data_IF_453291520795
#
_entry.id   IF_453291520795
#
_cell.length_a   1.000
_cell.length_b   1.000
_cell.length_c   1.000
_cell.angle_alpha   90.00
_cell.angle_beta   90.00
_cell.angle_gamma   90.00
#
_symmetry.space_group_name_H-M   'P 1'
#
loop_
_entity.id
_entity.type
_entity.pdbx_description
1 polymer ?
#
# COMPACT_ATOMS: atom_id res chain seq x y z
N UNK A 1 -5.25 28.32 3.81
CA UNK A 1 -4.94 27.54 3.47
C UNK A 1 -5.60 27.11 2.35
N UNK A 2 -5.53 26.79 1.38
CA UNK A 2 -6.00 25.75 0.69
C UNK A 2 -5.11 24.63 0.65
N UNK A 3 -4.02 24.82 1.08
CA UNK A 3 -3.53 23.80 1.22
C UNK A 3 -4.44 22.71 2.35
N UNK A 4 -4.52 23.29 3.53
CA UNK A 4 -5.56 22.45 4.42
C UNK A 4 -6.39 21.67 4.17
N UNK A 5 -6.92 22.62 2.89
CA UNK A 5 -8.32 21.92 2.99
C UNK A 5 -8.25 20.58 1.51
N UNK A 6 -6.70 20.84 0.49
CA UNK A 6 -6.57 19.72 0.19
C UNK A 6 -5.75 18.66 0.58
N UNK A 7 -5.28 18.88 1.60
CA UNK A 7 -4.77 17.50 2.65
C UNK A 7 -5.84 17.01 3.71
N UNK A 8 -7.04 17.65 4.08
CA UNK A 8 -8.37 17.26 4.61
C UNK A 8 -9.06 16.32 3.35
N UNK A 9 -8.84 16.57 2.13
CA UNK A 9 -9.48 15.41 1.39
C UNK A 9 -9.01 14.43 0.89
N UNK A 10 -7.27 14.29 0.96
CA UNK A 10 -6.53 13.57 0.99
C UNK A 10 -6.65 12.38 1.58
N UNK A 11 -6.96 13.08 3.29
CA UNK A 11 -7.17 11.82 4.45
C UNK A 11 -8.17 11.07 4.51
N UNK A 12 -8.95 11.43 3.30
CA UNK A 12 -10.63 10.16 3.39
C UNK A 12 -9.93 9.13 2.68
N UNK A 13 -8.88 8.40 2.29
CA UNK A 13 -8.62 7.30 2.26
C UNK A 13 -7.93 7.06 3.43
N UNK A 14 -7.76 5.27 3.35
CA UNK A 14 -7.18 4.91 4.43
C UNK A 14 -6.07 4.02 4.26
N UNK A 15 -5.10 3.85 5.51
CA UNK A 15 -3.90 2.96 4.94
C UNK A 15 -4.53 1.52 4.33
N UNK A 16 -5.16 1.09 5.19
CA UNK A 16 -6.05 -0.28 4.79
C UNK A 16 -6.15 -0.37 3.10
N UNK A 17 -6.41 0.68 2.90
CA UNK A 17 -7.10 0.57 1.31
C UNK A 17 -5.95 0.34 0.24
N UNK A 18 -4.28 1.69 0.44
CA UNK A 18 -3.56 1.54 -0.02
C UNK A 18 -2.79 -0.06 -0.04
N UNK A 19 -3.06 -0.37 1.00
CA UNK A 19 -2.45 -1.74 1.02
C UNK A 19 -2.89 -2.97 0.28
N UNK A 20 -4.29 -2.93 0.43
CA UNK A 20 -5.30 -3.77 -0.45
C UNK A 20 -4.67 -3.54 -1.97
N UNK A 21 -4.77 -2.14 -2.62
CA UNK A 21 -4.15 -1.81 -3.66
C UNK A 21 -3.33 -2.48 -3.96
N UNK A 22 -2.04 -2.26 -3.21
CA UNK A 22 -0.60 -3.09 -3.68
C UNK A 22 -0.76 -4.25 -3.78
N UNK A 23 -1.49 -5.00 -3.02
CA UNK A 23 -1.71 -6.32 -2.83
C UNK A 23 -2.46 -6.65 -4.55
N UNK A 24 -3.50 -6.09 -4.84
CA UNK A 24 -4.21 -6.58 -6.13
C UNK A 24 -2.70 -6.28 -7.17
N UNK A 25 -1.85 -5.42 -7.31
CA UNK A 25 -1.10 -5.02 -7.96
C UNK A 25 -0.19 -6.00 -8.22
N UNK A 26 0.70 -6.95 -6.50
CA UNK A 26 1.35 -7.71 -6.62
C UNK A 26 0.75 -9.26 -6.70
N UNK A 27 -0.76 -9.29 -6.56
CA UNK A 27 -1.04 -10.73 -6.65
C UNK A 27 -1.55 -10.92 -8.59
N UNK A 28 -1.82 -9.76 -8.72
CA UNK A 28 -2.09 -10.05 -10.04
C UNK A 28 -3.77 -9.61 -10.63
N UNK A 29 -4.47 -9.96 -9.03
CA UNK A 29 -5.63 -9.32 -9.28
C UNK A 29 -6.67 -9.78 -8.16
N UNK A 30 -8.02 -9.41 -8.36
CA UNK A 30 -8.40 -9.13 -7.60
C UNK A 30 -8.69 -10.43 -6.10
N UNK A 31 -8.86 -11.68 -6.90
CA UNK A 31 -9.24 -12.60 -6.54
C UNK A 31 -8.07 -12.97 -5.74
N UNK A 32 -6.93 -13.41 -6.31
CA UNK A 32 -5.81 -13.82 -5.60
C UNK A 32 -5.31 -12.69 -4.78
N UNK A 33 -5.38 -11.52 -4.65
CA UNK A 33 -5.20 -10.82 -3.58
C UNK A 33 -6.47 -11.37 -2.32
N UNK A 34 -6.89 -11.39 -2.54
CA UNK A 34 -8.54 -11.67 -1.66
C UNK A 34 -7.74 -12.44 -0.92
N UNK A 35 -7.39 -14.04 -1.66
CA UNK A 35 -7.19 -15.04 -1.08
C UNK A 35 -5.58 -14.36 -0.12
N UNK A 36 -4.92 -13.55 -0.47
CA UNK A 36 -3.82 -13.77 0.25
C UNK A 36 -3.77 -13.18 1.56
N UNK A 37 -5.08 -11.88 1.53
CA UNK A 37 -5.21 -11.16 2.29
C UNK A 37 -6.51 -11.16 3.54
N UNK A 38 -6.86 -12.61 2.59
CA UNK A 38 -8.09 -13.14 3.58
C UNK A 38 -9.16 -12.58 3.82
N UNK A 39 -9.46 -11.94 2.70
CA UNK A 39 -10.99 -10.99 2.97
C UNK A 39 -11.81 -11.27 1.28
N UNK A 40 -12.59 -10.88 1.78
CA UNK A 40 -13.30 -11.14 -0.25
C UNK A 40 -13.25 -10.30 -1.20
N UNK A 41 -13.72 -11.09 -1.87
CA UNK A 41 -13.15 -10.20 -3.11
C UNK A 41 -14.02 -8.97 -3.12
N UNK A 42 -15.31 -9.02 -2.71
CA UNK A 42 -16.05 -7.83 -2.48
C UNK A 42 -15.29 -6.60 -1.45
N UNK A 43 -14.74 -7.36 -0.52
CA UNK A 43 -14.14 -6.02 -0.08
C UNK A 43 -13.17 -5.44 -0.47
N UNK A 44 -12.52 -6.33 -1.42
CA UNK A 44 -10.77 -6.18 -1.96
C UNK A 44 -10.97 -4.77 -3.15
N UNK A 45 -12.41 -5.42 -3.30
CA UNK A 45 -12.65 -4.16 -4.53
C UNK A 45 -13.46 -3.12 -3.80
N UNK A 46 -13.79 -3.26 -2.74
CA UNK A 46 -14.69 -1.92 -2.39
C UNK A 46 -13.36 -1.08 -1.66
N UNK A 47 -12.20 -1.48 -1.42
CA UNK A 47 -11.16 -1.12 -0.38
C UNK A 47 -10.80 0.12 -1.88
N UNK A 48 -10.37 -0.35 -3.16
CA UNK A 48 -9.50 -0.15 -4.18
C UNK A 48 -10.66 1.06 -4.72
N UNK A 49 -11.63 0.48 -4.84
CA UNK A 49 -12.62 1.97 -5.36
C UNK A 49 -12.84 2.85 -4.51
N UNK A 50 -13.00 2.75 -3.51
CA UNK A 50 -12.82 3.80 -2.37
C UNK A 50 -11.48 4.46 -2.08
N UNK A 51 -10.48 4.15 -2.49
CA UNK A 51 -9.16 4.68 -2.49
C UNK A 51 -9.19 5.21 -3.80
N UNK A 52 -9.67 4.81 -4.98
CA UNK A 52 -9.69 5.50 -6.36
C UNK A 52 -10.62 6.83 -5.98
N UNK A 53 -11.91 6.34 -5.53
CA UNK A 53 -12.71 7.67 -4.97
C UNK A 53 -12.42 9.10 -4.30
N UNK A 54 -11.44 8.52 -3.56
CA UNK A 54 -10.69 9.78 -2.67
C UNK A 54 -9.44 10.47 -3.44
N UNK A 55 -8.57 9.60 -3.99
CA UNK A 55 -7.91 10.29 -5.14
C UNK A 55 -8.66 10.92 -6.02
N UNK A 56 -9.31 10.48 -6.52
CA UNK A 56 -9.79 10.76 -7.90
C UNK A 56 -9.59 10.73 -8.93
N UNK A 57 -8.43 9.59 -8.46
CA UNK A 57 -7.92 9.08 -10.29
C UNK A 57 -8.23 7.23 -10.23
N UNK A 58 -8.41 7.28 -11.60
CA UNK A 58 -8.48 5.48 -11.42
C UNK A 58 -7.25 4.87 -11.22
N UNK A 59 -7.00 3.83 -10.18
CA UNK A 59 -5.73 3.02 -10.41
C UNK A 59 -5.55 1.89 -10.99
N UNK A 60 -7.17 1.27 -11.38
CA UNK A 60 -7.08 0.09 -11.62
C UNK A 60 -7.76 0.25 -13.17
N UNK A 61 -7.41 -0.67 -14.48
CA UNK A 61 -7.94 -0.61 -15.58
C UNK A 61 -8.40 -1.91 -15.43
N UNK A 62 -9.80 -2.16 -15.30
CA UNK A 62 -10.55 -3.48 -15.21
C UNK A 62 -11.13 -3.69 -16.39
N UNK A 63 -10.58 -4.63 -16.98
CA UNK A 63 -11.59 -5.61 -18.37
C UNK A 63 -11.85 -6.73 -17.70
N UNK A 64 -12.81 -7.50 -18.74
CA UNK A 64 -13.31 -9.12 -18.15
C UNK A 64 -12.07 -10.05 -17.49
N UNK A 65 -11.33 -9.89 -18.04
CA UNK A 65 -9.90 -10.88 -17.58
C UNK A 65 -8.67 -10.62 -17.02
N UNK A 66 -8.56 -9.34 -17.19
CA UNK A 66 -7.27 -8.85 -16.37
C UNK A 66 -8.07 -7.47 -15.67
N UNK A 67 -6.86 -7.40 -14.68
CA UNK A 67 -6.45 -6.17 -13.45
C UNK A 67 -5.10 -5.96 -13.84
N UNK A 68 -4.88 -4.78 -14.86
CA UNK A 68 -3.96 -4.14 -14.64
C UNK A 68 -3.67 -2.14 -14.35
N UNK A 69 -3.02 -2.18 -13.73
CA UNK A 69 -2.91 -0.66 -13.04
C UNK A 69 -2.84 0.23 -14.44
N UNK A 70 -3.67 1.39 -14.07
CA UNK A 70 -3.53 2.48 -15.04
C UNK A 70 -1.77 3.16 -14.89
N UNK A 71 -1.58 4.03 -15.55
CA UNK A 71 -0.27 5.13 -15.33
C UNK A 71 -0.42 5.58 -13.93
N UNK A 72 -1.41 6.23 -13.96
CA UNK A 72 -1.97 6.60 -12.13
C UNK A 72 -0.94 5.57 -11.20
N UNK A 73 -2.23 4.59 -11.69
CA UNK A 73 -1.65 3.16 -10.48
C UNK A 73 -0.27 3.01 -10.05
N UNK A 74 0.35 2.72 -11.61
CA UNK A 74 1.83 2.05 -11.71
C UNK A 74 2.70 3.03 -10.40
N UNK A 75 2.35 4.81 -10.79
CA UNK A 75 3.30 5.57 -9.93
C UNK A 75 3.01 5.39 -8.85
N UNK A 76 1.79 5.58 -8.45
CA UNK A 76 1.39 5.78 -7.16
C UNK A 76 1.79 3.96 -6.35
N UNK A 77 1.67 3.03 -7.23
CA UNK A 77 2.59 1.99 -6.67
C UNK A 77 3.64 1.61 -6.32
N UNK A 78 4.67 2.40 -6.99
CA UNK A 78 5.92 2.00 -6.83
C UNK A 78 6.17 3.47 -6.04
N UNK A 79 5.82 4.13 -5.87
CA UNK A 79 6.40 5.65 -4.70
C UNK A 79 5.37 4.67 -3.44
N UNK A 80 4.26 4.24 -3.32
CA UNK A 80 3.71 4.16 -1.87
C UNK A 80 4.72 2.57 -1.29
N UNK A 81 4.97 2.16 -2.42
CA UNK A 81 5.93 0.89 -2.20
C UNK A 81 7.18 1.24 -1.35
N UNK A 82 8.06 2.17 -2.01
CA UNK A 82 9.43 3.28 -1.65
C UNK A 82 8.68 3.42 0.08
N UNK A 83 7.41 4.29 -0.34
CA UNK A 83 6.84 5.21 1.04
C UNK A 83 6.77 4.48 2.21
N UNK A 84 6.56 2.70 1.88
CA UNK A 84 6.20 2.00 3.02
C UNK A 84 7.52 1.29 3.40
N UNK A 85 8.54 1.09 2.43
CA UNK A 85 9.57 0.72 2.95
C UNK A 85 10.53 1.66 4.00
N UNK A 86 10.45 2.90 3.35
CA UNK A 86 10.58 4.23 4.26
C UNK A 86 10.49 4.24 6.32
N UNK A 87 8.80 4.14 5.94
CA UNK A 87 8.35 3.88 7.05
C UNK A 87 8.45 2.53 7.87
N UNK A 88 9.02 1.71 8.01
CA UNK A 88 9.58 0.34 8.24
C UNK A 88 10.87 0.48 8.72
N UNK A 89 11.25 1.46 7.73
CA UNK A 89 13.10 1.20 8.42
C UNK A 89 13.02 2.26 9.44
N UNK A 90 12.04 3.59 9.29
CA UNK A 90 11.58 4.43 11.06
C UNK A 90 11.75 3.21 11.80
N UNK A 91 10.39 2.58 12.11
CA UNK A 91 9.75 1.91 12.72
C UNK A 91 10.63 0.82 13.14
N UNK A 92 11.91 0.36 12.86
CA UNK A 92 12.55 -0.54 13.34
C UNK A 92 13.96 -0.06 13.35
N UNK A 93 14.08 1.50 13.55
CA UNK A 93 15.22 2.33 14.25
C UNK A 93 14.92 2.52 15.48
N UNK A 94 13.65 2.70 15.66
CA UNK A 94 13.13 3.41 16.84
C UNK A 94 12.75 2.32 18.02
N UNK A 95 12.56 1.14 17.19
CA UNK A 95 11.80 -0.24 18.29
C UNK A 95 13.21 -1.25 18.54
N UNK A 96 14.05 -0.79 18.12
CA UNK A 96 15.51 -1.47 17.90
C UNK A 96 16.45 -0.98 19.27
N UNK A 97 16.27 -1.67 19.80
CA UNK A 97 16.90 -1.52 21.96
C UNK A 97 18.85 -1.46 21.66
N UNK A 98 19.06 -1.83 20.83
CA UNK A 98 20.45 -1.76 20.97
C UNK A 98 21.16 -0.82 19.99
N UNK A 99 20.56 -0.06 19.35
CA UNK A 99 20.44 1.34 19.18
C UNK A 99 21.69 1.30 18.41
N UNK A 100 23.34 1.45 18.55
CA UNK A 100 24.10 1.28 17.28
C UNK A 100 23.90 0.67 16.53
N UNK A 101 23.63 -0.52 16.72
CA UNK A 101 23.70 -1.41 16.12
C UNK A 101 22.70 -1.48 15.13
N UNK A 102 21.78 -0.59 15.03
CA UNK A 102 20.98 -0.68 13.93
C UNK A 102 21.28 -0.25 12.36
N UNK A 103 22.36 -0.18 11.87
CA UNK A 103 23.02 -0.30 10.84
C UNK A 103 22.90 -1.61 10.40
N UNK A 104 23.26 -2.46 10.99
CA UNK A 104 23.27 -3.65 10.64
C UNK A 104 21.82 -4.73 10.92
N UNK A 105 21.29 -4.49 11.45
CA UNK A 105 19.67 -4.76 11.59
C UNK A 105 19.31 -4.55 10.29
N UNK A 106 19.66 -3.11 9.70
CA UNK A 106 18.78 -3.16 8.13
C UNK A 106 19.18 -4.28 7.06
N UNK A 107 19.77 -4.85 7.52
CA UNK A 107 20.12 -6.16 6.59
C UNK A 107 18.94 -6.82 6.93
N UNK A 108 18.40 -7.07 7.76
CA UNK A 108 17.38 -8.20 8.15
C UNK A 108 16.02 -7.44 7.84
N UNK A 109 16.41 -6.16 7.46
CA UNK A 109 15.06 -5.16 7.12
C UNK A 109 14.11 -5.80 5.83
N UNK A 110 14.47 -6.31 5.23
CA UNK A 110 13.50 -6.76 4.19
C UNK A 110 12.85 -8.12 4.56
N UNK A 111 13.52 -8.44 5.83
CA UNK A 111 12.23 -9.80 6.09
C UNK A 111 11.81 -9.04 7.44
N UNK A 112 12.03 -8.08 7.95
CA UNK A 112 10.81 -7.87 8.89
C UNK A 112 9.67 -6.93 8.42
N UNK A 113 10.38 -6.14 7.26
CA UNK A 113 9.17 -5.46 6.19
C UNK A 113 8.25 -6.51 5.81
N UNK A 114 8.36 -7.45 5.30
CA UNK A 114 7.85 -8.69 5.08
C UNK A 114 6.76 -8.96 6.00
N UNK A 115 6.98 -9.18 6.90
CA UNK A 115 6.16 -9.97 8.40
C UNK A 115 5.04 -8.39 8.66
N UNK A 116 5.70 -7.61 8.57
CA UNK A 116 4.68 -6.59 8.54
C UNK A 116 3.79 -6.17 7.90
N UNK A 117 4.04 -6.35 7.10
CA UNK A 117 2.75 -6.49 6.04
C UNK A 117 1.61 -7.53 6.04
N UNK A 118 2.16 -8.30 6.27
CA UNK A 118 1.34 -9.32 7.01
C UNK A 118 0.43 -9.56 8.02
#
# INVERSE_FOLDING_TARGET
MSGSVRYHRTMNWRFEDVQTFLKVVEAGGVTAAAVELKLSKSVVSKRVSDLEDALGVALLRRSTRHVAPTERGRIFYEQMRHALGTIDEIVENVTDQTGPLSGRLRITAPTSFSTLHL
#
